data_IF_210902016415
#
_entry.id   IF_210902016415
#
_cell.length_a   1.000
_cell.length_b   1.000
_cell.length_c   1.000
_cell.angle_alpha   90.00
_cell.angle_beta   90.00
_cell.angle_gamma   90.00
#
_symmetry.space_group_name_H-M   'P 1'
#
loop_
_entity.id
_entity.type
_entity.pdbx_description
1 polymer ?
#
# COMPACT_ATOMS: atom_id res chain seq x y z
N UNK A 1 21.80 -34.15 -46.50
CA UNK A 1 21.09 -33.18 -45.85
C UNK A 1 20.39 -32.35 -47.14
N UNK A 2 19.38 -32.47 -47.19
CA UNK A 2 18.31 -31.13 -48.06
C UNK A 2 18.72 -30.01 -47.35
N UNK A 3 18.99 -28.59 -48.65
CA UNK A 3 17.83 -27.42 -48.38
C UNK A 3 17.31 -26.70 -47.23
N UNK A 4 17.99 -25.30 -47.15
CA UNK A 4 17.40 -24.34 -48.71
C UNK A 4 18.41 -23.12 -48.89
N UNK A 5 18.18 -22.41 -49.43
CA UNK A 5 19.23 -21.76 -50.02
C UNK A 5 18.04 -20.54 -49.58
N UNK A 6 19.37 -19.15 -49.75
CA UNK A 6 18.62 -17.90 -49.84
C UNK A 6 18.97 -17.41 -50.89
N UNK A 7 18.21 -16.76 -52.28
CA UNK A 7 18.85 -15.71 -53.26
C UNK A 7 17.65 -15.35 -54.35
N UNK A 8 16.74 -14.19 -54.08
CA UNK A 8 16.20 -13.51 -54.66
C UNK A 8 17.05 -12.61 -55.74
N UNK A 9 16.88 -13.54 -56.78
CA UNK A 9 17.47 -12.61 -57.89
C UNK A 9 16.53 -12.04 -58.64
N UNK A 10 17.42 -10.60 -57.95
CA UNK A 10 16.92 -8.82 -58.37
C UNK A 10 17.20 -10.18 -60.42
N UNK A 11 15.50 -9.43 -60.86
CA UNK A 11 15.59 -8.60 -62.27
C UNK A 11 16.35 -8.78 -63.49
N UNK A 12 17.01 -9.68 -64.23
CA UNK A 12 16.68 -9.53 -65.81
C UNK A 12 16.21 -8.87 -66.45
N UNK A 13 17.43 -7.36 -66.10
CA UNK A 13 17.33 -6.37 -67.48
C UNK A 13 17.75 -7.31 -68.46
N UNK A 14 16.89 -7.37 -69.55
CA UNK A 14 17.23 -7.58 -70.69
C UNK A 14 18.35 -6.63 -71.10
N UNK A 15 19.53 -6.28 -71.38
CA UNK A 15 20.58 -5.44 -72.20
C UNK A 15 19.98 -6.13 -73.69
N UNK A 16 18.99 -5.39 -74.25
CA UNK A 16 18.63 -6.01 -75.65
C UNK A 16 19.31 -4.75 -76.29
N UNK A 17 20.70 -4.44 -76.21
CA UNK A 17 21.72 -4.07 -76.93
C UNK A 17 21.19 -4.63 -78.64
N UNK A 18 20.26 -4.65 -79.10
CA UNK A 18 20.10 -4.94 -80.69
C UNK A 18 21.18 -4.59 -81.73
N UNK A 19 22.40 -5.02 -81.78
CA UNK A 19 23.24 -5.56 -82.56
C UNK A 19 22.66 -5.61 -83.78
N UNK A 20 22.00 -4.63 -84.51
CA UNK A 20 22.02 -4.14 -85.71
C UNK A 20 23.24 -4.81 -86.74
N UNK A 21 23.89 -5.24 -87.29
CA UNK A 21 25.01 -5.78 -88.06
C UNK A 21 26.09 -4.06 -88.09
N UNK A 22 26.40 -3.94 -87.31
CA UNK A 22 27.40 -2.61 -87.88
C UNK A 22 28.14 -2.94 -89.22
N UNK A 23 27.85 -2.79 -90.18
CA UNK A 23 28.83 -2.24 -91.46
C UNK A 23 30.14 -1.84 -91.60
N UNK A 24 31.39 -2.68 -91.32
CA UNK A 24 32.21 -1.88 -91.16
C UNK A 24 32.45 -0.96 -91.63
N UNK A 25 33.13 0.39 -91.33
CA UNK A 25 33.13 1.81 -91.67
C UNK A 25 34.19 1.93 -92.98
N UNK A 26 33.61 1.80 -93.89
CA UNK A 26 33.93 2.59 -95.34
C UNK A 26 34.57 3.98 -95.18
N UNK A 27 34.99 4.70 -94.20
CA UNK A 27 35.77 5.86 -94.07
C UNK A 27 36.21 6.32 -92.51
N UNK A 28 37.34 6.96 -92.15
CA UNK A 28 37.62 6.91 -91.21
C UNK A 28 36.62 8.20 -90.15
N UNK A 29 35.84 9.16 -91.15
CA UNK A 29 34.96 9.78 -90.55
C UNK A 29 33.62 9.56 -90.33
N UNK A 30 33.05 8.14 -90.84
CA UNK A 30 32.18 7.82 -90.51
C UNK A 30 31.75 6.63 -89.27
N UNK A 31 33.38 6.52 -88.97
CA UNK A 31 33.88 5.90 -87.52
C UNK A 31 33.83 6.82 -86.48
N UNK A 32 34.55 7.98 -86.97
CA UNK A 32 34.60 9.07 -85.78
C UNK A 32 32.82 10.17 -85.52
N UNK A 33 31.67 9.68 -86.42
CA UNK A 33 30.34 10.28 -86.40
C UNK A 33 29.51 9.08 -85.58
N UNK A 34 29.79 7.56 -85.69
CA UNK A 34 29.65 6.69 -84.42
C UNK A 34 29.98 6.54 -83.22
N UNK A 35 31.08 7.15 -83.29
CA UNK A 35 31.55 7.05 -81.92
C UNK A 35 30.96 8.26 -80.97
N UNK A 36 31.11 9.42 -81.67
CA UNK A 36 30.77 10.46 -80.92
C UNK A 36 29.32 10.54 -80.48
N UNK A 37 28.32 9.86 -81.73
CA UNK A 37 27.06 9.31 -81.35
C UNK A 37 26.66 8.48 -80.07
N UNK A 38 27.55 7.59 -79.75
CA UNK A 38 27.55 6.76 -78.42
C UNK A 38 28.04 7.18 -77.76
N UNK A 39 29.14 8.12 -77.64
CA UNK A 39 29.49 8.77 -76.48
C UNK A 39 28.23 9.76 -75.91
N UNK A 40 27.60 10.77 -77.10
CA UNK A 40 26.40 11.35 -76.30
C UNK A 40 25.36 10.74 -75.83
N UNK A 41 25.25 9.26 -76.10
CA UNK A 41 24.65 8.06 -75.58
C UNK A 41 25.07 7.47 -74.04
N UNK A 42 25.83 7.56 -73.63
CA UNK A 42 26.37 7.16 -72.74
C UNK A 42 26.16 8.51 -72.02
N UNK A 43 26.45 9.48 -72.29
CA UNK A 43 26.24 10.83 -71.31
C UNK A 43 24.75 10.62 -70.65
N UNK A 44 24.17 10.60 -71.82
CA UNK A 44 22.42 10.78 -71.70
C UNK A 44 22.13 9.92 -70.84
N UNK A 45 22.55 8.09 -70.86
CA UNK A 45 22.28 7.36 -69.80
C UNK A 45 23.13 7.51 -68.61
N UNK A 46 24.22 8.42 -68.69
CA UNK A 46 24.66 8.94 -66.96
C UNK A 46 23.52 9.57 -66.26
N UNK A 47 23.09 10.57 -67.12
CA UNK A 47 22.02 11.73 -66.57
C UNK A 47 20.84 11.19 -66.24
N UNK A 48 20.56 10.43 -67.16
CA UNK A 48 19.28 9.20 -66.61
C UNK A 48 19.20 8.22 -65.56
N UNK A 49 20.85 7.29 -65.21
CA UNK A 49 20.91 6.60 -64.20
C UNK A 49 21.19 7.89 -62.84
N UNK A 50 21.80 8.98 -62.80
CA UNK A 50 22.03 10.18 -61.76
C UNK A 50 20.45 10.31 -61.35
N UNK A 51 19.34 10.55 -62.20
CA UNK A 51 17.72 11.07 -61.97
C UNK A 51 17.67 9.64 -61.40
N UNK A 52 17.07 9.09 -61.53
CA UNK A 52 16.88 7.21 -61.44
C UNK A 52 17.10 7.26 -60.09
N UNK A 53 18.49 7.12 -59.53
CA UNK A 53 19.05 6.71 -58.27
C UNK A 53 18.41 8.01 -57.79
N UNK A 54 18.67 9.23 -58.09
CA UNK A 54 17.58 10.52 -56.80
C UNK A 54 16.61 9.88 -56.39
N UNK A 55 15.52 9.52 -57.54
CA UNK A 55 14.57 9.73 -57.17
C UNK A 55 14.47 8.02 -56.27
N UNK A 56 15.09 7.40 -56.18
CA UNK A 56 14.77 6.33 -55.93
C UNK A 56 15.29 6.39 -54.43
N UNK A 57 16.76 7.28 -53.69
CA UNK A 57 17.06 7.75 -53.00
C UNK A 57 15.84 8.77 -52.23
N UNK A 58 15.13 9.18 -52.92
CA UNK A 58 13.69 10.37 -52.14
C UNK A 58 12.72 9.27 -51.84
N UNK A 59 12.37 8.25 -52.63
CA UNK A 59 11.07 7.60 -52.07
C UNK A 59 11.71 6.46 -51.39
N UNK A 60 12.94 6.10 -50.85
CA UNK A 60 13.35 5.28 -49.50
C UNK A 60 13.90 5.91 -48.49
N UNK A 61 13.86 7.25 -48.88
CA UNK A 61 14.18 7.91 -47.59
C UNK A 61 12.33 8.48 -47.11
N UNK A 62 11.76 8.63 -47.53
CA UNK A 62 9.96 9.08 -47.42
C UNK A 62 9.65 7.38 -46.88
N UNK A 63 9.99 6.17 -47.21
CA UNK A 63 9.52 5.18 -47.06
C UNK A 63 10.43 4.48 -45.28
N UNK A 64 11.15 5.39 -45.32
CA UNK A 64 12.36 5.36 -43.95
C UNK A 64 11.31 5.77 -43.32
N UNK A 65 10.89 7.17 -43.35
CA UNK A 65 10.16 7.88 -42.30
C UNK A 65 8.83 7.49 -41.85
N UNK A 66 8.69 6.89 -42.83
CA UNK A 66 7.41 6.40 -43.07
C UNK A 66 6.98 5.14 -41.88
N UNK A 67 8.41 4.36 -42.07
CA UNK A 67 7.98 3.37 -40.97
C UNK A 67 8.41 3.50 -40.01
N UNK A 68 9.54 4.51 -39.55
CA UNK A 68 9.66 4.91 -38.13
C UNK A 68 8.83 5.53 -37.64
N UNK A 69 7.85 6.23 -38.15
CA UNK A 69 6.82 7.10 -37.86
C UNK A 69 5.86 5.83 -37.27
N UNK A 70 5.75 5.19 -38.05
CA UNK A 70 4.60 3.74 -37.85
C UNK A 70 5.29 2.91 -36.27
N UNK A 71 6.82 2.59 -36.06
CA UNK A 71 7.39 2.16 -35.13
C UNK A 71 7.06 3.12 -34.20
N UNK A 72 7.41 3.91 -33.94
CA UNK A 72 7.09 5.10 -32.67
C UNK A 72 5.90 4.94 -32.05
N UNK A 73 4.70 5.08 -32.98
CA UNK A 73 3.13 4.66 -32.56
C UNK A 73 3.23 3.88 -31.89
N UNK A 74 3.70 2.66 -32.82
CA UNK A 74 3.58 1.43 -32.23
C UNK A 74 4.29 1.28 -30.87
N UNK A 75 5.21 1.54 -30.41
CA UNK A 75 5.78 1.60 -29.08
C UNK A 75 5.36 2.43 -27.72
N UNK A 76 4.69 3.42 -28.75
CA UNK A 76 3.60 4.41 -27.40
C UNK A 76 2.25 3.56 -27.57
N UNK A 77 1.92 3.32 -28.23
CA UNK A 77 0.51 1.83 -27.92
C UNK A 77 0.96 1.01 -26.98
N UNK A 78 2.04 0.15 -27.29
CA UNK A 78 2.68 -0.86 -26.55
C UNK A 78 2.26 -0.34 -25.03
N UNK A 79 3.45 0.76 -24.70
CA UNK A 79 3.59 1.59 -23.52
C UNK A 79 2.21 1.54 -22.70
N UNK A 80 1.59 2.54 -23.19
CA UNK A 80 0.10 2.84 -23.05
C UNK A 80 -0.84 1.76 -22.64
N UNK A 81 -0.54 0.60 -23.18
CA UNK A 81 -0.95 -0.99 -22.66
C UNK A 81 -0.79 -1.74 -21.41
N UNK A 82 0.21 -1.34 -21.31
CA UNK A 82 1.53 -1.83 -20.22
C UNK A 82 0.87 -1.08 -19.11
N UNK A 83 0.67 0.56 -19.25
CA UNK A 83 0.46 0.81 -17.68
C UNK A 83 -1.09 0.70 -18.01
N UNK A 84 -1.77 0.44 -18.60
CA UNK A 84 -3.30 -0.04 -18.48
C UNK A 84 -3.30 -0.93 -17.43
N UNK A 85 -2.38 -2.23 -17.74
CA UNK A 85 -2.78 -3.34 -17.01
C UNK A 85 -1.69 -3.09 -15.81
N UNK A 86 -0.78 -2.78 -15.68
CA UNK A 86 -0.20 -1.60 -14.47
C UNK A 86 -1.14 -1.54 -13.52
N UNK A 87 -2.43 -0.41 -13.76
CA UNK A 87 -3.18 -0.05 -13.01
C UNK A 87 -4.31 -0.74 -13.19
N UNK A 88 -4.89 -1.89 -13.85
CA UNK A 88 -5.61 -2.91 -13.59
C UNK A 88 -4.86 -3.29 -11.97
N UNK A 89 -3.82 -3.87 -12.26
CA UNK A 89 -3.07 -5.21 -11.09
C UNK A 89 -2.87 -4.21 -10.29
N UNK A 90 -2.75 -3.00 -10.24
CA UNK A 90 -2.76 -2.19 -8.98
C UNK A 90 -3.76 -1.66 -7.95
N UNK A 91 -4.72 -1.33 -8.58
CA UNK A 91 -6.69 -1.28 -8.21
C UNK A 91 -6.80 -2.63 -7.74
N UNK A 92 -6.45 -3.75 -8.44
CA UNK A 92 -7.24 -5.32 -7.84
C UNK A 92 -6.20 -5.43 -6.24
N UNK A 93 -4.85 -5.33 -6.52
CA UNK A 93 -4.09 -5.20 -4.90
C UNK A 93 -4.73 -4.08 -4.01
N UNK A 94 -5.11 -3.13 -4.39
CA UNK A 94 -5.59 -2.34 -3.50
C UNK A 94 -7.32 -2.49 -2.93
N UNK A 95 -7.93 -3.26 -3.60
CA UNK A 95 -8.84 -3.73 -3.41
C UNK A 95 -9.18 -5.04 -2.10
N UNK A 96 -8.09 -6.15 -2.81
CA UNK A 96 -7.84 -7.37 -1.22
C UNK A 96 -7.19 -6.38 -0.42
N UNK A 97 -6.29 -5.92 -0.49
CA UNK A 97 -5.45 -5.03 0.92
C UNK A 97 -6.92 -4.41 1.35
N UNK A 98 -7.80 -3.49 1.19
CA UNK A 98 -9.12 -2.83 1.61
C UNK A 98 -9.63 -4.25 2.28
N UNK A 99 -10.24 -5.39 1.41
CA UNK A 99 -10.82 -5.65 2.41
C UNK A 99 -10.19 -6.78 3.55
N UNK A 100 -9.04 -6.97 3.25
CA UNK A 100 -7.99 -7.71 4.39
C UNK A 100 -8.01 -6.45 5.77
N UNK A 101 -7.83 -5.86 5.36
CA UNK A 101 -7.70 -4.53 6.55
C UNK A 101 -9.35 -4.04 7.16
N UNK A 102 -10.10 -4.65 6.68
CA UNK A 102 -11.50 -4.58 6.74
C UNK A 102 -11.62 -5.92 7.67
N UNK A 103 -11.37 -7.08 7.36
CA UNK A 103 -11.50 -8.40 7.58
C UNK A 103 -10.26 -8.05 8.83
N UNK A 104 -9.46 -7.82 9.10
CA UNK A 104 -8.76 -7.27 10.09
C UNK A 104 -9.19 -6.75 11.18
N UNK A 105 -9.98 -5.59 10.75
CA UNK A 105 -10.85 -4.47 11.68
C UNK A 105 -11.97 -5.20 12.31
N UNK A 106 -12.75 -5.76 12.14
CA UNK A 106 -13.91 -6.87 12.13
C UNK A 106 -13.79 -8.33 13.46
N UNK A 107 -12.24 -9.19 12.99
CA UNK A 107 -11.87 -9.35 13.39
C UNK A 107 -11.03 -8.95 15.07
N UNK A 108 -10.55 -7.77 14.43
CA UNK A 108 -10.32 -6.91 16.16
C UNK A 108 -11.41 -6.46 16.71
N UNK A 109 -12.64 -6.05 16.40
CA UNK A 109 -13.93 -5.52 17.06
C UNK A 109 -14.26 -6.99 17.31
N UNK A 110 -14.56 -7.92 16.96
CA UNK A 110 -14.84 -9.02 16.96
C UNK A 110 -13.77 -9.53 18.34
N UNK A 111 -12.84 -9.69 18.30
CA UNK A 111 -11.81 -10.03 19.29
C UNK A 111 -11.42 -9.11 20.57
N UNK A 112 -12.20 -8.24 20.71
CA UNK A 112 -12.30 -6.75 22.00
C UNK A 112 -13.30 -7.70 23.04
N UNK A 113 -12.83 -9.33 23.22
CA UNK A 113 -13.01 -9.20 24.35
C UNK A 113 -12.56 -8.69 25.62
N UNK A 114 -13.10 -7.36 26.01
CA UNK A 114 -13.55 -6.85 27.00
C UNK A 114 -12.95 -7.00 28.35
N UNK A 115 -12.43 -7.19 29.16
CA UNK A 115 -12.46 -6.90 30.71
C UNK A 115 -12.96 -5.77 31.28
N UNK A 116 -13.78 -5.69 32.42
CA UNK A 116 -14.66 -4.72 32.80
C UNK A 116 -13.85 -5.11 34.44
N UNK A 117 -13.34 -3.72 35.12
CA UNK A 117 -13.41 -3.44 36.63
C UNK A 117 -14.10 -2.38 37.10
N UNK A 118 -14.26 -2.91 38.48
CA UNK A 118 -15.03 -2.22 38.95
C UNK A 118 -14.71 -2.35 40.68
N UNK A 119 -14.13 -1.26 40.97
CA UNK A 119 -13.33 -1.03 42.16
C UNK A 119 -14.53 -0.19 43.50
N UNK A 120 -14.43 -1.08 44.33
CA UNK A 120 -15.86 -0.96 45.45
C UNK A 120 -14.77 -0.38 46.43
N UNK A 121 -15.68 0.74 47.48
CA UNK A 121 -15.13 1.23 48.81
C UNK A 121 -15.74 0.67 49.80
N UNK A 122 -15.77 -0.04 51.07
CA UNK A 122 -16.15 -0.12 52.04
C UNK A 122 -14.91 0.39 53.39
N UNK A 123 -15.88 0.28 54.24
CA UNK A 123 -15.37 1.23 55.55
C UNK A 123 -15.43 1.40 57.02
N UNK A 124 -15.45 0.82 57.91
CA UNK A 124 -15.66 0.37 59.20
C UNK A 124 -16.06 2.14 59.98
N UNK A 125 -14.75 2.48 60.00
CA UNK A 125 -14.54 3.89 60.19
C UNK A 125 -13.80 4.47 59.66
N UNK A 126 -14.52 5.65 58.91
CA UNK A 126 -13.82 6.92 58.08
C UNK A 126 -13.92 8.22 59.05
N UNK A 127 -12.72 9.04 58.89
CA UNK A 127 -12.94 9.74 59.92
C UNK A 127 -13.98 11.45 59.33
N UNK A 128 -14.55 12.11 60.13
CA UNK A 128 -16.00 12.86 59.93
C UNK A 128 -14.96 14.35 58.94
N UNK A 129 -15.44 14.14 57.57
CA UNK A 129 -14.67 15.16 56.25
C UNK A 129 -14.56 14.71 55.27
N UNK A 130 -14.05 15.50 54.33
CA UNK A 130 -13.66 15.25 52.85
C UNK A 130 -12.39 14.57 52.21
N UNK A 131 -12.47 13.44 52.37
CA UNK A 131 -11.78 12.30 51.57
C UNK A 131 -11.19 12.37 50.46
N UNK A 132 -10.07 12.06 50.37
CA UNK A 132 -9.74 11.66 48.99
C UNK A 132 -9.52 10.40 48.42
N UNK A 133 -9.92 9.73 47.28
CA UNK A 133 -9.25 7.90 47.19
C UNK A 133 -8.54 8.71 46.01
N UNK A 134 -7.95 8.24 45.53
CA UNK A 134 -6.76 8.00 44.07
C UNK A 134 -6.06 6.78 44.11
N UNK A 135 -6.94 6.16 42.36
CA UNK A 135 -6.73 5.10 41.71
C UNK A 135 -5.56 5.20 40.96
N UNK A 136 -4.67 4.13 40.80
CA UNK A 136 -3.82 4.11 39.85
C UNK A 136 -4.02 2.63 39.32
N UNK A 137 -3.74 2.19 38.13
CA UNK A 137 -4.13 1.06 37.23
C UNK A 137 -2.32 1.26 36.75
N UNK A 138 -1.56 0.10 37.01
CA UNK A 138 -0.55 -0.25 36.80
C UNK A 138 0.86 0.76 36.99
N UNK A 139 0.71 1.30 37.93
CA UNK A 139 1.71 2.67 38.49
C UNK A 139 1.00 3.80 37.76
N UNK A 140 0.01 4.11 36.89
CA UNK A 140 -0.80 5.27 36.22
C UNK A 140 -1.60 5.65 37.00
N UNK A 141 -1.65 7.03 37.05
CA UNK A 141 -3.09 7.60 37.86
C UNK A 141 -4.17 7.65 36.72
N UNK A 142 -5.21 7.10 37.71
CA UNK A 142 -6.32 6.78 36.65
C UNK A 142 -7.43 7.56 36.63
N UNK A 143 -7.82 7.60 38.17
CA UNK A 143 -9.29 8.26 38.99
C UNK A 143 -8.95 8.72 40.33
N UNK A 144 -8.90 10.25 40.50
CA UNK A 144 -9.30 10.79 42.16
C UNK A 144 -10.69 11.27 42.00
N UNK A 145 -11.39 10.66 43.28
CA UNK A 145 -12.83 10.36 43.65
C UNK A 145 -12.62 11.56 45.30
N UNK A 146 -13.29 12.29 45.30
CA UNK A 146 -13.13 13.39 46.36
C UNK A 146 -14.52 13.17 47.66
N UNK A 147 -14.58 12.60 48.59
CA UNK A 147 -15.64 12.20 49.22
C UNK A 147 -16.15 12.85 49.80
N UNK A 148 -17.53 13.19 49.83
CA UNK A 148 -18.28 14.34 50.23
C UNK A 148 -18.64 13.91 51.74
N UNK A 149 -18.95 14.82 52.90
CA UNK A 149 -18.40 14.22 54.64
C UNK A 149 -20.22 12.97 54.51
N UNK A 150 -21.39 13.18 53.52
CA UNK A 150 -22.23 12.68 53.57
C UNK A 150 -22.19 11.26 52.29
N UNK A 151 -21.38 10.62 51.32
CA UNK A 151 -20.86 9.66 51.28
C UNK A 151 -19.79 9.03 52.14
N UNK A 152 -18.95 9.78 52.58
CA UNK A 152 -17.89 9.45 53.94
C UNK A 152 -18.75 8.79 54.66
N UNK A 153 -19.85 9.33 55.63
CA UNK A 153 -20.92 9.01 56.47
C UNK A 153 -21.62 7.61 55.67
N UNK A 154 -21.81 7.84 54.60
CA UNK A 154 -22.72 6.39 54.07
C UNK A 154 -21.89 5.32 54.32
N UNK A 155 -20.53 5.13 53.78
CA UNK A 155 -19.59 4.63 53.69
C UNK A 155 -19.27 4.14 54.83
N UNK A 156 -19.30 4.62 55.57
CA UNK A 156 -18.96 3.84 57.45
C UNK A 156 -19.61 3.97 57.79
N UNK A 157 -21.29 3.66 57.69
CA UNK A 157 -22.54 3.11 58.04
C UNK A 157 -22.82 1.71 57.11
N UNK A 158 -21.50 1.21 56.55
CA UNK A 158 -21.48 0.15 55.51
C UNK A 158 -22.12 -0.09 54.64
N UNK A 159 -21.94 1.20 53.78
CA UNK A 159 -22.27 1.28 52.21
C UNK A 159 -20.97 0.58 51.93
N UNK A 160 -21.52 0.06 50.51
CA UNK A 160 -19.82 0.09 49.99
C UNK A 160 -20.26 0.77 48.55
N UNK A 161 -19.58 1.86 47.94
CA UNK A 161 -19.49 2.77 47.29
C UNK A 161 -18.63 2.63 45.76
N UNK A 162 -19.30 2.48 44.56
CA UNK A 162 -18.21 2.26 43.44
C UNK A 162 -17.33 3.50 43.27
N UNK A 163 -15.90 3.37 42.87
CA UNK A 163 -15.34 4.45 42.88
C UNK A 163 -14.88 4.68 41.21
N UNK A 164 -15.09 3.42 40.48
CA UNK A 164 -14.43 3.54 39.44
C UNK A 164 -14.98 1.77 39.04
N UNK A 165 -15.51 1.79 37.39
CA UNK A 165 -15.19 1.17 36.66
C UNK A 165 -15.03 1.56 34.84
N UNK A 166 -14.71 0.50 34.58
CA UNK A 166 -13.91 0.86 33.41
C UNK A 166 -13.72 -1.00 32.62
N UNK A 167 -13.68 -0.72 31.43
CA UNK A 167 -13.12 -1.80 30.20
C UNK A 167 -11.61 -1.53 30.49
N UNK A 168 -11.05 -2.72 30.63
CA UNK A 168 -9.34 -2.83 30.36
C UNK A 168 -9.22 -4.20 29.38
N UNK A 169 -7.72 -4.11 29.43
CA UNK A 169 -6.97 -5.40 28.78
C UNK A 169 -7.39 -6.33 29.46
N UNK A 170 -7.14 -7.93 28.45
CA UNK A 170 -7.98 -8.75 29.54
C UNK A 170 -6.18 -9.29 29.84
N UNK A 171 -5.84 -8.58 30.38
CA UNK A 171 -4.54 -9.14 31.11
C UNK A 171 -4.08 -8.68 32.51
N UNK A 172 -3.22 -9.37 33.16
CA UNK A 172 -3.12 -9.10 34.66
C UNK A 172 -2.69 -7.70 34.45
N UNK A 173 -3.58 -7.13 35.61
CA UNK A 173 -3.71 -5.10 36.16
C UNK A 173 -2.92 -5.10 37.44
N UNK A 174 -2.13 -4.47 38.43
CA UNK A 174 -1.87 -4.14 39.71
C UNK A 174 -2.86 -2.70 39.55
N UNK A 175 -3.56 -2.89 40.53
CA UNK A 175 -4.71 -1.73 41.16
C UNK A 175 -4.03 -1.39 42.75
N UNK A 176 -3.83 0.26 42.86
CA UNK A 176 -3.13 0.68 43.50
C UNK A 176 -4.62 1.64 44.25
N UNK A 177 -5.24 1.55 45.26
CA UNK A 177 -6.21 2.82 46.02
C UNK A 177 -4.59 3.44 47.26
N UNK A 178 -4.99 4.77 47.02
CA UNK A 178 -4.80 5.46 47.93
C UNK A 178 -5.57 6.38 48.81
N UNK A 179 -5.50 6.53 49.88
CA UNK A 179 -6.59 7.59 50.68
C UNK A 179 -5.60 8.58 51.18
N UNK A 180 -6.34 9.56 50.98
CA UNK A 180 -5.00 11.26 51.62
C UNK A 180 -6.40 11.80 52.59
N UNK A 181 -6.42 12.76 53.35
CA UNK A 181 -7.01 13.52 54.28
C UNK A 181 -7.35 13.11 55.86
N UNK A 182 -7.89 14.48 56.73
CA UNK A 182 -8.28 14.31 58.02
C UNK A 182 -7.53 13.45 58.90
N UNK A 183 -6.28 13.41 58.68
CA UNK A 183 -5.70 12.82 59.29
C UNK A 183 -5.11 10.95 59.16
N UNK A 184 -5.96 10.78 58.05
CA UNK A 184 -6.08 9.63 57.43
C UNK A 184 -4.79 9.43 56.02
N UNK A 185 -4.17 8.53 56.01
CA UNK A 185 -3.39 7.97 54.92
C UNK A 185 -3.57 6.43 55.09
N UNK A 186 -3.63 6.14 53.88
CA UNK A 186 -3.63 4.54 53.72
C UNK A 186 -3.70 4.22 52.36
N UNK A 187 -2.96 2.93 51.97
CA UNK A 187 -2.65 2.52 50.40
C UNK A 187 -2.13 1.52 50.60
N UNK A 188 -3.41 0.57 49.37
CA UNK A 188 -2.79 -0.87 48.93
C UNK A 188 -3.39 -1.00 47.96
N UNK A 189 -2.40 -2.22 47.58
CA UNK A 189 -2.31 -2.67 46.40
C UNK A 189 -2.43 -4.10 46.01
N UNK A 190 -3.27 -4.24 44.99
CA UNK A 190 -4.18 -5.74 44.63
C UNK A 190 -3.56 -6.82 42.92
N UNK A 191 -3.03 -7.26 42.73
CA UNK A 191 -2.70 -7.58 41.37
C UNK A 191 -3.79 -9.04 40.94
N UNK A 192 -4.55 -8.04 39.79
CA UNK A 192 -6.14 -8.99 39.29
C UNK A 192 -5.57 -9.81 38.01
N UNK A 193 -6.55 -11.00 37.95
CA UNK A 193 -6.58 -11.53 36.91
C UNK A 193 -7.74 -11.01 35.98
N UNK A 194 -7.18 -10.23 35.28
CA UNK A 194 -8.40 -9.94 34.05
C UNK A 194 -8.92 -11.04 32.70
N UNK A 195 -9.75 -11.09 32.77
CA UNK A 195 -9.91 -12.93 31.70
C UNK A 195 -10.99 -12.20 30.77
N UNK A 196 -11.19 -12.35 29.15
CA UNK A 196 -11.84 -12.00 28.01
C UNK A 196 -13.73 -12.15 28.89
N UNK A 197 -14.74 -11.24 28.53
CA UNK A 197 -15.99 -11.21 29.12
C UNK A 197 -15.99 -11.52 30.27
N UNK A 198 -15.38 -11.22 31.34
CA UNK A 198 -15.09 -11.44 33.05
C UNK A 198 -15.45 -9.92 33.56
N UNK A 199 -16.06 -9.78 34.60
CA UNK A 199 -15.87 -8.41 35.27
C UNK A 199 -15.36 -8.94 36.71
N UNK A 200 -14.11 -7.82 36.63
CA UNK A 200 -13.43 -8.54 38.32
C UNK A 200 -14.11 -7.42 38.67
N UNK A 201 -14.34 -7.71 40.62
CA UNK A 201 -15.08 -6.72 41.48
C UNK A 201 -13.91 -6.60 42.42
N UNK A 202 -13.23 -5.44 42.38
CA UNK A 202 -11.87 -5.60 43.52
C UNK A 202 -12.53 -4.53 44.89
N UNK A 203 -12.69 -4.55 45.94
CA UNK A 203 -13.36 -4.09 46.98
C UNK A 203 -12.21 -3.77 48.29
N UNK A 204 -11.81 -2.70 47.85
CA UNK A 204 -10.89 -2.25 49.50
C UNK A 204 -11.57 -1.80 50.40
N UNK A 205 -11.01 -2.19 51.79
CA UNK A 205 -11.96 -2.52 53.08
C UNK A 205 -10.94 -2.03 53.81
N UNK A 206 -11.76 -0.36 54.52
CA UNK A 206 -10.38 0.04 55.74
C UNK A 206 -10.99 -0.36 56.80
N UNK A 207 -10.55 -0.41 57.83
CA UNK A 207 -10.58 -1.03 58.87
C UNK A 207 -9.59 -1.39 60.30
N UNK A 208 -10.11 -0.46 61.18
CA UNK A 208 -8.76 -0.12 62.22
C UNK A 208 -8.26 1.06 61.72
N UNK A 209 -8.39 1.49 60.88
CA UNK A 209 -7.06 2.40 59.38
C UNK A 209 -6.22 2.07 58.70
N UNK A 210 -6.22 0.79 58.79
CA UNK A 210 -5.59 -0.63 57.51
C UNK A 210 -6.10 -0.61 56.30
N UNK A 211 -5.79 -0.12 55.30
CA UNK A 211 -6.38 -0.75 53.82
C UNK A 211 -6.25 -2.73 53.86
N UNK A 212 -7.08 -3.71 53.13
CA UNK A 212 -7.04 -4.60 52.95
C UNK A 212 -7.96 -5.10 51.30
N UNK A 213 -7.42 -5.48 50.72
CA UNK A 213 -7.74 -5.23 48.93
C UNK A 213 -8.73 -6.93 49.21
N UNK A 214 -9.43 -7.04 48.54
CA UNK A 214 -10.56 -8.93 47.96
C UNK A 214 -10.94 -8.66 46.67
N UNK A 215 -10.74 -9.75 46.09
CA UNK A 215 -10.88 -9.44 44.51
C UNK A 215 -12.09 -10.87 44.52
N UNK A 216 -13.43 -10.45 43.70
CA UNK A 216 -13.75 -11.66 42.68
C UNK A 216 -14.01 -11.44 41.64
N UNK A 217 -14.50 -12.61 40.57
CA UNK A 217 -14.91 -12.56 39.23
C UNK A 217 -16.21 -13.06 38.89
N UNK A 218 -16.81 -12.20 38.26
CA UNK A 218 -18.09 -12.90 37.45
C UNK A 218 -18.25 -12.91 36.25
N UNK A 219 -18.41 -14.10 35.37
CA UNK A 219 -18.46 -13.84 34.04
C UNK A 219 -19.24 -12.90 33.36
N UNK A 220 -19.33 -11.79 32.35
CA UNK A 220 -19.85 -11.08 32.21
C UNK A 220 -20.94 -11.63 31.45
N UNK A 221 -22.71 -11.46 31.71
CA UNK A 221 -23.49 -12.71 30.83
C UNK A 221 -23.13 -10.97 29.64
N UNK A 222 -23.31 -11.77 28.52
CA UNK A 222 -23.34 -10.65 27.49
C UNK A 222 -24.70 -10.45 27.15
N UNK A 223 -24.91 -9.05 27.03
CA UNK A 223 -25.91 -8.06 27.32
C UNK A 223 -25.90 -7.74 25.98
#
# INVERSE_FOLDING_TARGET
>A
MKLLLPLLLLSSLPLSAQQKPAQPPQSKEDAAKALRTLQDQIETMRKQRLELEAQAERTLSLEVGERAKRLAMGGEAGALQKLEFLLDSAQNRLIVQRDRIRLLKDVAATNQQTAVVVVLLRADVLPAGALTAALTVDGNPLSTVRLTPVRAKAVAAGAADELYRAEIAPTGHTLKLDFTGQGLTAGESITIPAAPNQVTYVEFVITARKMTATTWTNRATPF
#
